data_IF_970741249797
#
_entry.id   IF_970741249797
#
_cell.length_a   1.000
_cell.length_b   1.000
_cell.length_c   1.000
_cell.angle_alpha   90.00
_cell.angle_beta   90.00
_cell.angle_gamma   90.00
#
_symmetry.space_group_name_H-M   'P 1'
#
loop_
_entity.id
_entity.type
_entity.pdbx_description
1 polymer ?
#
# COMPACT_ATOMS: atom_id res chain seq x y z
N UNK A 1 -11.13 -11.65 22.56
CA UNK A 1 -11.10 -12.88 22.13
C UNK A 1 -11.89 -13.33 21.74
N UNK A 2 -13.17 -14.37 22.50
CA UNK A 2 -13.90 -15.18 21.63
C UNK A 2 -15.27 -14.01 20.61
N UNK A 3 -14.96 -12.77 21.26
CA UNK A 3 -16.12 -11.47 20.80
C UNK A 3 -15.60 -11.09 19.47
N UNK A 4 -14.05 -11.30 19.38
CA UNK A 4 -13.45 -10.16 18.15
C UNK A 4 -12.73 -11.74 17.04
N UNK A 5 -12.87 -12.97 17.28
CA UNK A 5 -13.16 -13.84 16.31
C UNK A 5 -14.34 -14.20 15.98
N UNK A 6 -14.49 -14.38 14.38
CA UNK A 6 -15.91 -15.05 13.53
C UNK A 6 -16.48 -16.10 14.28
N UNK A 7 -17.54 -16.24 15.06
CA UNK A 7 -18.09 -17.27 15.28
C UNK A 7 -17.73 -18.73 14.91
N UNK A 8 -18.10 -18.58 13.00
CA UNK A 8 -17.66 -19.69 12.47
C UNK A 8 -16.32 -20.14 12.21
N UNK A 9 -14.99 -18.78 12.25
CA UNK A 9 -13.69 -19.16 12.50
C UNK A 9 -13.31 -20.23 13.63
N UNK A 10 -13.97 -19.51 14.85
CA UNK A 10 -14.00 -19.94 16.01
C UNK A 10 -14.26 -21.37 16.33
N UNK A 11 -15.55 -21.70 15.79
CA UNK A 11 -16.66 -23.25 15.58
C UNK A 11 -15.44 -23.70 14.97
N UNK A 12 -14.47 -23.86 13.86
CA UNK A 12 -13.68 -24.74 13.24
C UNK A 12 -12.52 -24.55 14.06
N UNK A 13 -11.77 -23.80 14.52
CA UNK A 13 -10.66 -23.83 15.49
C UNK A 13 -11.21 -24.82 16.86
N UNK A 14 -12.36 -24.66 17.53
CA UNK A 14 -12.81 -25.68 19.03
C UNK A 14 -12.99 -26.75 18.27
N UNK A 15 -13.52 -27.21 17.03
CA UNK A 15 -13.25 -28.61 16.60
C UNK A 15 -11.81 -29.13 16.70
N UNK A 16 -11.29 -28.25 15.80
CA UNK A 16 -9.73 -29.15 15.85
C UNK A 16 -9.00 -29.13 16.97
N UNK A 17 -9.36 -28.22 17.94
CA UNK A 17 -8.61 -28.47 19.16
C UNK A 17 -9.45 -29.29 19.87
N UNK A 18 -10.67 -29.38 19.90
CA UNK A 18 -11.13 -30.92 20.57
C UNK A 18 -10.83 -32.25 20.15
N UNK A 19 -10.75 -32.72 18.89
CA UNK A 19 -10.23 -33.66 18.27
C UNK A 19 -9.31 -33.94 18.15
N UNK A 20 -8.69 -32.69 18.09
CA UNK A 20 -6.89 -33.02 18.02
C UNK A 20 -6.27 -33.43 19.44
N UNK A 21 -4.70 -34.03 19.65
CA UNK A 21 -4.05 -34.20 20.67
C UNK A 21 -3.60 -32.96 21.25
N UNK A 22 -3.56 -32.55 22.35
CA UNK A 22 -3.02 -31.44 23.08
C UNK A 22 -1.83 -31.44 22.88
N UNK A 23 -1.62 -30.11 21.95
CA UNK A 23 0.08 -29.86 21.97
C UNK A 23 0.28 -28.58 22.09
N UNK A 24 1.66 -28.18 22.31
CA UNK A 24 2.09 -26.68 22.77
C UNK A 24 2.02 -26.10 21.18
N UNK A 25 2.26 -24.33 21.23
CA UNK A 25 2.24 -24.00 19.82
C UNK A 25 3.53 -24.42 18.77
N UNK A 26 4.04 -24.87 19.33
CA UNK A 26 5.73 -25.31 18.97
C UNK A 26 5.82 -26.20 18.41
N UNK A 27 5.10 -27.11 19.27
CA UNK A 27 4.96 -28.69 18.81
C UNK A 27 3.95 -28.76 17.49
N UNK A 28 3.04 -28.23 17.28
CA UNK A 28 2.67 -27.69 15.87
C UNK A 28 3.21 -27.50 14.87
N UNK A 29 3.99 -26.75 15.08
CA UNK A 29 4.59 -25.80 13.95
C UNK A 29 5.71 -26.80 13.56
N UNK A 30 6.68 -27.31 14.63
CA UNK A 30 7.63 -28.40 14.68
C UNK A 30 7.00 -29.66 13.49
N UNK A 31 5.94 -30.30 13.95
CA UNK A 31 4.92 -31.07 12.92
C UNK A 31 4.58 -31.09 11.57
N UNK A 32 4.42 -30.01 12.09
CA UNK A 32 4.24 -29.47 10.48
C UNK A 32 6.00 -29.25 8.99
N UNK A 33 7.30 -29.62 10.15
CA UNK A 33 8.37 -29.90 9.13
C UNK A 33 9.05 -28.32 9.24
N UNK A 34 8.62 -27.49 10.57
CA UNK A 34 9.47 -26.49 11.15
C UNK A 34 11.08 -27.28 11.77
N UNK A 35 11.92 -27.64 10.83
CA UNK A 35 13.44 -27.89 11.78
C UNK A 35 13.80 -27.14 13.18
N UNK A 36 13.76 -25.62 13.49
CA UNK A 36 13.99 -24.99 13.97
C UNK A 36 12.95 -24.53 14.72
N UNK A 37 11.80 -24.84 14.97
CA UNK A 37 10.18 -24.04 15.51
C UNK A 37 10.64 -23.68 16.82
N UNK A 38 11.35 -24.40 17.74
CA UNK A 38 11.62 -23.92 19.36
C UNK A 38 12.56 -22.37 19.14
N UNK A 39 13.56 -22.51 18.18
CA UNK A 39 14.31 -21.11 18.37
C UNK A 39 13.19 -19.88 17.48
N UNK A 40 12.44 -20.39 16.34
CA UNK A 40 11.85 -19.41 15.51
C UNK A 40 10.13 -19.50 16.25
N UNK A 41 10.10 -19.59 17.51
CA UNK A 41 8.65 -19.97 17.79
C UNK A 41 7.74 -18.77 17.97
N UNK A 42 8.27 -17.56 17.93
CA UNK A 42 7.92 -16.07 17.99
C UNK A 42 7.42 -15.85 16.77
N UNK A 43 8.08 -16.35 15.40
CA UNK A 43 8.30 -15.88 14.08
C UNK A 43 6.39 -15.89 13.65
N UNK A 44 6.40 -15.56 12.48
CA UNK A 44 4.72 -15.18 11.77
C UNK A 44 4.72 -15.82 10.68
N UNK A 45 5.96 -16.63 9.96
CA UNK A 45 6.03 -17.73 8.59
C UNK A 45 7.41 -18.39 9.05
N UNK A 46 7.42 -19.59 8.12
CA UNK A 46 8.31 -20.38 7.82
C UNK A 46 8.48 -21.34 7.10
N UNK A 47 10.14 -21.49 6.73
CA UNK A 47 9.91 -22.71 5.39
C UNK A 47 10.29 -23.66 6.34
N UNK A 48 9.43 -24.73 5.83
CA UNK A 48 9.57 -26.17 6.11
C UNK A 48 10.03 -27.14 5.38
N UNK A 49 10.13 -28.18 5.40
CA UNK A 49 10.36 -29.34 4.72
C UNK A 49 9.86 -29.09 3.39
N UNK A 50 10.89 -29.38 2.41
CA UNK A 50 10.04 -29.75 0.67
C UNK A 50 9.90 -28.22 0.13
N UNK A 51 10.63 -27.12 0.71
CA UNK A 51 10.29 -25.60 0.38
C UNK A 51 8.81 -24.96 0.87
N UNK A 52 8.06 -25.63 1.74
CA UNK A 52 6.72 -25.40 1.63
C UNK A 52 6.83 -24.37 2.75
N UNK A 53 5.88 -23.16 2.77
CA UNK A 53 5.70 -22.03 3.25
C UNK A 53 4.80 -22.26 4.33
N UNK A 54 5.23 -22.20 5.68
CA UNK A 54 4.18 -22.08 6.80
C UNK A 54 3.71 -20.59 7.10
N UNK A 55 2.35 -20.41 7.16
CA UNK A 55 2.08 -19.14 7.62
C UNK A 55 1.12 -19.14 8.59
N UNK A 56 1.10 -17.94 9.60
CA UNK A 56 0.07 -17.53 10.48
C UNK A 56 -0.65 -16.99 10.39
N UNK A 57 -2.41 -17.33 10.56
CA UNK A 57 -3.25 -16.91 10.21
C UNK A 57 -3.81 -16.32 11.52
N UNK A 58 -3.98 -14.87 11.76
CA UNK A 58 -4.58 -14.28 13.34
C UNK A 58 -5.78 -14.75 12.94
N UNK A 59 -6.61 -15.60 13.56
CA UNK A 59 -8.39 -15.92 13.65
C UNK A 59 -8.94 -14.02 13.76
N UNK A 60 -8.53 -13.32 14.35
CA UNK A 60 -9.47 -12.32 14.54
C UNK A 60 -9.29 -11.22 13.09
N UNK A 61 -8.32 -11.72 12.18
CA UNK A 61 -8.45 -11.06 10.81
C UNK A 61 -9.02 -11.70 9.91
N UNK A 62 -9.49 -12.71 9.92
CA UNK A 62 -9.84 -13.75 9.59
C UNK A 62 -11.83 -13.04 8.83
N UNK A 63 -11.71 -12.74 7.94
CA UNK A 63 -13.24 -12.28 7.02
C UNK A 63 -13.54 -13.47 6.05
N UNK A 64 -15.08 -13.69 6.34
CA UNK A 64 -16.13 -14.49 5.99
C UNK A 64 -16.76 -14.07 4.94
N UNK A 65 -16.48 -14.10 3.58
CA UNK A 65 -17.51 -13.28 2.07
C UNK A 65 -18.40 -14.22 1.79
N UNK A 66 -18.71 -14.26 0.42
CA UNK A 66 -19.73 -14.93 0.10
C UNK A 66 -19.71 -16.29 -0.23
N UNK A 67 -20.53 -17.23 0.43
CA UNK A 67 -20.85 -18.92 0.28
C UNK A 67 -19.86 -19.37 1.60
N UNK A 68 -19.23 -18.22 2.52
CA UNK A 68 -18.61 -18.81 3.50
C UNK A 68 -17.45 -19.00 3.11
N UNK A 69 -16.65 -18.97 2.67
CA UNK A 69 -15.28 -18.17 2.10
C UNK A 69 -14.60 -17.82 2.63
N UNK A 70 -13.87 -18.16 3.21
CA UNK A 70 -12.39 -17.14 4.36
C UNK A 70 -11.44 -16.65 3.35
N UNK A 71 -11.34 -15.09 3.91
CA UNK A 71 -10.15 -14.46 3.03
C UNK A 71 -8.89 -13.90 4.50
N UNK A 72 -8.14 -13.33 4.58
CA UNK A 72 -7.43 -12.70 5.44
C UNK A 72 -6.68 -11.47 4.69
N UNK A 73 -6.76 -9.94 4.65
CA UNK A 73 -6.10 -9.27 4.43
C UNK A 73 -4.79 -8.56 5.43
N UNK A 74 -3.52 -8.76 4.49
CA UNK A 74 -2.04 -8.87 5.33
C UNK A 74 -1.55 -7.86 5.09
N UNK A 75 -1.19 -6.70 5.93
CA UNK A 75 -0.75 -5.61 5.36
C UNK A 75 0.87 -5.29 4.94
N UNK A 76 1.48 -4.96 4.30
CA UNK A 76 2.68 -4.75 3.51
C UNK A 76 3.61 -3.55 3.83
N UNK A 77 2.67 -3.03 5.05
CA UNK A 77 3.65 -2.09 5.94
C UNK A 77 4.53 -2.71 7.02
N UNK A 78 5.76 -2.80 6.99
CA UNK A 78 6.60 -3.22 7.88
C UNK A 78 7.13 -2.46 8.68
N UNK A 79 6.87 -1.44 8.92
CA UNK A 79 6.98 -0.50 10.16
C UNK A 79 6.05 0.04 10.69
N UNK A 80 4.92 0.03 10.42
CA UNK A 80 4.01 0.67 11.33
C UNK A 80 3.42 -1.12 12.25
N UNK A 81 2.68 -0.70 13.37
CA UNK A 81 2.10 -1.50 14.17
C UNK A 81 0.47 -1.93 13.58
N UNK A 82 -0.39 -2.67 13.82
CA UNK A 82 -1.71 -2.79 13.72
C UNK A 82 -2.55 -1.46 14.60
N UNK A 83 -3.22 -0.55 14.16
CA UNK A 83 -3.75 0.41 15.13
C UNK A 83 -2.50 1.39 15.53
N UNK A 84 -1.28 1.87 14.90
CA UNK A 84 -0.75 2.93 14.63
C UNK A 84 0.88 2.51 15.58
N UNK A 85 1.56 3.32 15.37
CA UNK A 85 2.94 3.61 16.02
C UNK A 85 3.82 2.74 15.55
N UNK A 86 5.31 2.56 15.52
CA UNK A 86 6.52 2.20 15.09
C UNK A 86 6.50 0.70 15.90
N UNK A 87 7.01 0.10 15.06
CA UNK A 87 7.41 -1.50 15.59
C UNK A 87 9.13 -1.21 15.38
N UNK A 88 9.30 -2.38 16.88
CA UNK A 88 10.48 -2.20 16.63
C UNK A 88 11.56 -3.06 15.12
N UNK A 89 12.76 -2.91 15.73
CA UNK A 89 13.66 -3.94 15.14
C UNK A 89 13.03 -5.05 14.84
N UNK A 90 13.01 -5.82 15.64
CA UNK A 90 13.00 -7.28 15.67
C UNK A 90 11.45 -7.46 14.94
N UNK A 91 10.10 -6.63 15.47
CA UNK A 91 8.69 -6.56 14.57
C UNK A 91 8.76 -6.52 13.05
N UNK A 92 9.84 -5.67 12.29
CA UNK A 92 9.86 -4.94 11.14
C UNK A 92 11.04 -6.03 10.92
N UNK A 93 11.39 -7.33 11.05
CA UNK A 93 13.15 -8.27 10.94
C UNK A 93 11.51 -9.37 10.36
N UNK A 94 10.04 -9.62 11.36
CA UNK A 94 9.72 -10.84 11.76
C UNK A 94 8.51 -10.19 10.44
N UNK A 95 8.22 -9.16 10.53
CA UNK A 95 7.07 -8.55 9.25
C UNK A 95 7.80 -8.63 7.78
N UNK A 96 9.00 -8.30 7.86
CA UNK A 96 9.53 -8.66 6.58
C UNK A 96 9.63 -9.88 6.00
N UNK A 97 10.03 -10.71 6.25
CA UNK A 97 10.60 -12.62 6.53
C UNK A 97 9.09 -13.14 5.96
N UNK A 98 7.96 -12.43 6.97
CA UNK A 98 6.83 -13.15 6.51
C UNK A 98 6.49 -13.04 5.14
N UNK A 99 6.63 -11.60 4.49
CA UNK A 99 6.23 -11.28 3.55
C UNK A 99 6.53 -11.45 2.25
N UNK A 100 8.50 -11.43 3.07
CA UNK A 100 9.19 -12.61 1.89
C UNK A 100 8.79 -13.63 1.51
N UNK A 101 7.77 -15.03 2.35
CA UNK A 101 7.77 -15.84 2.48
C UNK A 101 6.37 -15.81 1.69
N UNK A 102 5.51 -15.10 2.23
CA UNK A 102 4.31 -14.90 0.85
C UNK A 102 4.51 -14.68 -0.16
N UNK A 103 5.31 -13.85 -0.29
CA UNK A 103 5.23 -13.04 -1.69
C UNK A 103 6.29 -14.68 -2.33
N UNK A 104 7.29 -15.20 -2.14
CA UNK A 104 8.09 -16.31 -2.85
C UNK A 104 6.84 -17.25 -3.05
N UNK A 105 5.75 -17.76 -2.34
CA UNK A 105 4.71 -18.86 -2.67
C UNK A 105 3.61 -17.84 -3.44
N UNK A 106 3.59 -17.28 -3.84
CA UNK A 106 3.08 -16.02 -5.15
C UNK A 106 3.64 -16.01 -6.41
N UNK A 107 5.15 -15.85 -6.27
CA UNK A 107 6.00 -16.29 -7.23
C UNK A 107 6.18 -17.62 -7.96
N UNK A 108 6.20 -18.68 -7.13
CA UNK A 108 6.12 -20.08 -7.55
C UNK A 108 4.62 -20.65 -7.91
N UNK A 109 3.91 -19.27 -8.08
CA UNK A 109 2.00 -19.82 -8.09
C UNK A 109 1.74 -21.08 -7.10
N UNK A 110 2.14 -21.16 -5.65
CA UNK A 110 2.53 -22.27 -4.99
C UNK A 110 1.40 -21.32 -3.46
N UNK A 111 0.82 -22.85 -2.91
CA UNK A 111 -0.19 -22.43 -1.79
C UNK A 111 0.95 -22.07 -0.68
N UNK A 112 0.46 -21.64 0.26
CA UNK A 112 1.33 -22.13 1.73
C UNK A 112 0.44 -22.62 2.88
N UNK A 113 0.68 -23.39 3.53
CA UNK A 113 -0.16 -23.81 4.70
C UNK A 113 -0.07 -23.22 6.03
N UNK A 114 -0.99 -23.40 6.47
CA UNK A 114 -1.65 -21.76 7.24
C UNK A 114 -1.77 -23.09 9.12
N UNK A 115 -1.03 -21.86 10.22
CA UNK A 115 -1.59 -22.00 11.62
C UNK A 115 -2.79 -21.16 11.44
N UNK A 116 -4.12 -21.15 12.34
CA UNK A 116 -4.66 -20.11 13.13
C UNK A 116 -4.83 -20.02 14.44
N UNK A 117 -4.07 -19.05 14.87
CA UNK A 117 -3.63 -18.52 16.04
C UNK A 117 -5.21 -17.45 16.38
N UNK A 118 -4.95 -17.60 17.95
CA UNK A 118 -5.97 -16.80 18.21
C UNK A 118 -4.70 -16.24 19.72
N UNK A 119 -5.06 -14.88 20.23
CA UNK A 119 -4.14 -14.23 21.49
C UNK A 119 -4.66 -14.37 22.65
N UNK A 120 -3.95 -14.35 24.01
CA UNK A 120 -4.28 -14.14 25.13
C UNK A 120 -5.05 -12.74 25.38
N UNK A 121 -4.05 -11.69 24.63
CA UNK A 121 -4.61 -10.53 24.90
C UNK A 121 -5.35 -9.98 23.07
N UNK A 122 -6.00 -8.86 23.22
CA UNK A 122 -6.48 -8.08 22.25
C UNK A 122 -5.51 -7.77 21.16
N UNK A 123 -5.82 -8.14 19.49
CA UNK A 123 -5.05 -8.11 18.50
C UNK A 123 -3.81 -6.55 18.86
N UNK A 124 -4.41 -5.35 18.82
CA UNK A 124 -4.22 -4.22 18.35
C UNK A 124 -2.86 -4.35 20.10
N UNK A 125 -3.15 -4.80 20.34
CA UNK A 125 -2.10 -4.97 22.07
C UNK A 125 -1.42 -5.68 21.85
N UNK A 126 -1.25 -7.24 21.16
CA UNK A 126 -0.53 -8.09 20.79
C UNK A 126 1.40 -7.88 20.80
N UNK A 127 1.26 -6.65 19.93
CA UNK A 127 2.72 -6.21 19.55
C UNK A 127 3.12 -4.89 20.79
N UNK A 128 1.92 -5.18 21.52
CA UNK A 128 2.33 -3.89 22.97
C UNK A 128 2.49 -4.59 24.11
N UNK A 129 2.39 -5.85 24.26
CA UNK A 129 2.12 -6.87 25.94
C UNK A 129 3.19 -7.30 25.52
N UNK A 130 4.87 -7.00 26.36
CA UNK A 130 5.90 -7.99 25.91
C UNK A 130 5.15 -9.77 26.90
N UNK A 131 4.15 -9.42 27.63
CA UNK A 131 3.58 -10.67 28.00
C UNK A 131 2.44 -11.37 27.46
N UNK A 132 1.95 -10.85 25.93
CA UNK A 132 0.91 -11.62 25.08
C UNK A 132 1.66 -13.12 24.61
N UNK A 133 0.79 -13.60 24.96
CA UNK A 133 1.28 -15.20 24.92
C UNK A 133 0.18 -15.37 23.68
N UNK A 134 0.90 -16.68 22.94
CA UNK A 134 -0.37 -17.31 21.64
C UNK A 134 -1.30 -18.03 22.60
N UNK A 135 -2.55 -17.69 22.70
CA UNK A 135 -3.52 -18.61 23.02
C UNK A 135 -3.60 -20.23 22.72
N UNK A 136 -3.87 -19.84 21.51
CA UNK A 136 -3.65 -21.46 20.58
C UNK A 136 -3.25 -21.10 19.55
N UNK A 137 -2.69 -22.07 18.75
CA UNK A 137 -2.58 -22.77 17.61
C UNK A 137 -3.35 -24.18 17.11
N UNK A 138 -3.85 -24.21 16.08
CA UNK A 138 -4.24 -25.65 15.01
C UNK A 138 -4.10 -25.23 13.68
N UNK A 139 -3.15 -26.37 13.31
CA UNK A 139 -3.12 -26.51 11.66
C UNK A 139 -4.36 -26.44 10.97
N UNK A 140 -4.63 -25.68 10.11
CA UNK A 140 -5.36 -25.78 8.93
C UNK A 140 -5.16 -26.54 7.48
N UNK A 141 -6.34 -27.69 7.71
CA UNK A 141 -5.90 -28.85 6.75
C UNK A 141 -6.29 -27.91 5.25
N UNK A 142 -7.14 -27.32 4.59
CA UNK A 142 -7.21 -26.62 3.97
C UNK A 142 -6.14 -25.32 2.87
N UNK A 143 -5.66 -25.62 1.97
CA UNK A 143 -4.79 -24.74 0.89
C UNK A 143 -5.29 -23.11 1.46
N UNK A 144 -3.90 -22.56 1.61
CA UNK A 144 -4.35 -20.73 1.60
C UNK A 144 -3.09 -20.91 0.74
N UNK A 145 -3.48 -19.74 -0.21
CA UNK A 145 -2.89 -18.83 -1.52
C UNK A 145 -2.96 -17.47 -1.51
N UNK A 146 -1.91 -16.94 -1.50
CA UNK A 146 -1.71 -15.17 -1.97
C UNK A 146 -2.55 -15.06 -3.32
N UNK A 147 -3.94 -14.63 -3.59
CA UNK A 147 -5.09 -14.47 -4.38
C UNK A 147 -4.80 -13.26 -5.40
N UNK A 148 -3.99 -11.77 -3.96
CA UNK A 148 -3.65 -10.57 -4.92
C UNK A 148 -2.70 -10.34 -3.82
N UNK A 149 -1.70 -9.03 -4.56
CA UNK A 149 -0.72 -8.91 -4.09
C UNK A 149 -0.60 -7.22 -4.78
N UNK A 150 -0.94 -6.09 -4.04
CA UNK A 150 -1.22 -5.14 -3.82
C UNK A 150 -0.05 -3.93 -3.39
N UNK A 151 1.07 -3.36 -4.02
CA UNK A 151 2.09 -2.76 -3.93
C UNK A 151 1.83 -1.17 -3.24
N UNK A 152 1.00 -0.65 -4.14
CA UNK A 152 0.23 0.84 -3.56
C UNK A 152 -0.54 0.80 -2.55
N UNK A 153 -1.70 -0.14 -2.26
CA UNK A 153 -2.54 0.00 -1.66
C UNK A 153 -1.27 -0.38 -0.12
N UNK A 154 -0.45 -1.44 -0.18
CA UNK A 154 0.04 -2.00 0.36
C UNK A 154 -0.33 -2.88 1.55
N UNK A 155 -1.11 -3.67 0.55
CA UNK A 155 -1.95 -5.13 1.40
C UNK A 155 -1.64 -6.40 0.31
N UNK A 156 -1.89 -7.17 1.12
CA UNK A 156 -2.03 -8.89 0.31
C UNK A 156 -3.61 -8.90 0.73
N UNK A 157 -4.14 -9.85 -0.33
CA UNK A 157 -5.13 -10.89 -0.10
C UNK A 157 -4.63 -12.13 -0.18
N UNK A 158 -4.93 -12.76 1.08
CA UNK A 158 -4.68 -14.43 1.35
C UNK A 158 -5.84 -15.20 1.06
N UNK A 159 -6.18 -15.75 0.74
CA UNK A 159 -7.77 -17.19 0.60
C UNK A 159 -7.52 -18.29 0.84
N UNK A 160 -8.72 -18.61 1.42
CA UNK A 160 -8.22 -20.16 2.44
C UNK A 160 -8.93 -21.12 0.84
N UNK A 161 -8.50 -21.84 0.50
CA UNK A 161 -9.60 -23.41 -0.58
C UNK A 161 -9.07 -22.87 -1.94
N UNK A 162 -10.30 -23.16 -2.47
CA UNK A 162 -9.87 -23.32 -3.97
C UNK A 162 -9.87 -21.71 -4.39
N UNK A 163 -8.81 -21.87 -5.64
CA UNK A 163 -8.18 -20.69 -6.34
C UNK A 163 -8.98 -19.91 -6.99
N UNK A 164 -8.85 -18.70 -7.52
CA UNK A 164 -9.93 -18.38 -8.73
C UNK A 164 -10.88 -17.21 -8.08
N UNK A 165 -11.20 -17.43 -7.10
CA UNK A 165 -12.23 -16.41 -5.97
C UNK A 165 -11.11 -15.25 -5.52
N UNK A 166 -12.34 -14.35 -5.53
CA UNK A 166 -11.76 -13.40 -4.85
C UNK A 166 -13.24 -12.59 -4.10
N UNK A 167 -13.43 -11.36 -2.78
CA UNK A 167 -13.94 -11.75 -1.99
C UNK A 167 -14.56 -9.79 -2.72
N UNK A 168 -15.63 -9.52 -2.44
CA UNK A 168 -16.30 -8.35 -2.84
C UNK A 168 -15.78 -7.31 -2.77
N UNK A 169 -16.00 -5.67 -3.13
CA UNK A 169 -15.21 -4.78 -2.63
C UNK A 169 -15.92 -4.45 -1.22
N UNK A 170 -17.13 -4.71 -0.83
CA UNK A 170 -17.35 -4.59 0.53
C UNK A 170 -17.07 -5.38 1.57
N UNK A 171 -16.70 -6.50 1.26
CA UNK A 171 -16.11 -7.56 2.49
C UNK A 171 -14.63 -7.00 2.52
N UNK A 172 -13.98 -6.62 1.37
CA UNK A 172 -12.58 -5.73 1.77
C UNK A 172 -12.51 -4.64 2.65
N UNK A 173 -13.70 -3.66 2.36
CA UNK A 173 -13.45 -2.68 3.08
C UNK A 173 -13.79 -3.21 4.00
N UNK A 174 -14.75 -3.95 4.73
CA UNK A 174 -15.32 -4.40 6.03
C UNK A 174 -13.80 -5.10 6.74
N UNK A 175 -13.03 -5.60 5.96
CA UNK A 175 -12.07 -5.78 6.49
C UNK A 175 -10.94 -5.27 6.54
N UNK A 176 -10.45 -4.55 6.21
CA UNK A 176 -9.52 -2.77 6.30
C UNK A 176 -10.26 -2.47 7.47
N UNK A 177 -11.49 -2.22 7.35
CA UNK A 177 -11.44 -1.58 9.17
C UNK A 177 -11.14 -2.37 10.29
N UNK A 178 -11.31 -4.03 9.83
CA UNK A 178 -11.23 -4.95 11.38
C UNK A 178 -9.71 -5.14 11.23
N UNK A 179 -8.67 -4.91 10.57
CA UNK A 179 -7.31 -4.89 10.40
C UNK A 179 -6.70 -4.03 10.95
N UNK A 180 -7.26 -2.78 11.36
CA UNK A 180 -6.73 -1.83 11.52
C UNK A 180 -5.50 -1.12 10.78
N UNK A 181 -5.32 -1.30 9.19
CA UNK A 181 -5.72 -1.26 8.27
C UNK A 181 -5.88 -0.01 7.67
N UNK A 182 -5.44 1.58 7.80
CA UNK A 182 -6.34 2.37 7.61
C UNK A 182 -7.04 2.99 6.65
N UNK A 183 -8.14 2.64 6.66
CA UNK A 183 -9.00 3.13 5.44
C UNK A 183 -8.07 4.05 4.77
N UNK A 184 -8.47 3.71 3.61
CA UNK A 184 -8.01 4.72 2.50
C UNK A 184 -8.79 5.41 2.47
N UNK A 185 -8.29 7.05 3.03
CA UNK A 185 -9.30 7.75 3.11
C UNK A 185 -10.38 7.83 2.45
N UNK A 186 -11.42 7.95 2.35
CA UNK A 186 -12.63 6.97 1.49
C UNK A 186 -12.38 7.97 0.14
N UNK A 187 -11.46 6.87 -0.62
CA UNK A 187 -11.46 7.34 -2.19
C UNK A 187 -12.84 7.72 -2.66
N UNK A 188 -13.30 9.29 -3.01
CA UNK A 188 -13.91 9.65 -3.70
C UNK A 188 -14.42 8.84 -5.01
N UNK A 189 -15.79 8.62 -4.85
CA UNK A 189 -16.01 7.92 -6.22
C UNK A 189 -14.74 7.20 -7.45
N UNK A 190 -14.22 6.61 -7.46
CA UNK A 190 -13.80 6.16 -8.38
C UNK A 190 -13.43 6.86 -10.13
N UNK A 191 -12.86 8.19 -9.49
CA UNK A 191 -12.64 9.36 -10.41
C UNK A 191 -11.21 9.19 -10.32
N UNK A 192 -11.11 9.47 -12.27
CA UNK A 192 -9.68 9.47 -12.56
C UNK A 192 -9.19 11.08 -11.76
N UNK A 193 -8.33 11.23 -10.96
CA UNK A 193 -8.07 12.45 -10.26
C UNK A 193 -8.32 13.59 -11.57
N UNK A 194 -9.14 14.55 -11.09
CA UNK A 194 -9.72 15.07 -12.09
C UNK A 194 -8.26 15.95 -12.99
N UNK A 195 -8.22 16.26 -13.98
CA UNK A 195 -7.50 17.31 -14.36
C UNK A 195 -6.81 18.27 -13.70
N UNK A 196 -7.82 19.37 -12.88
CA UNK A 196 -7.37 20.05 -12.26
C UNK A 196 -7.16 19.53 -10.68
N UNK A 197 -7.31 18.45 -9.74
CA UNK A 197 -6.60 17.72 -9.14
C UNK A 197 -5.18 17.71 -9.34
N UNK A 198 -4.82 16.89 -10.33
CA UNK A 198 -3.64 16.66 -10.86
C UNK A 198 -2.52 17.85 -10.91
N UNK A 199 -3.33 18.78 -11.96
CA UNK A 199 -2.91 20.04 -11.90
C UNK A 199 -2.45 20.85 -10.83
N UNK A 200 -3.20 20.76 -9.74
CA UNK A 200 -3.39 21.49 -8.20
C UNK A 200 -2.15 21.23 -7.86
N UNK A 201 -2.09 19.51 -7.56
CA UNK A 201 -0.62 18.62 -6.80
C UNK A 201 0.79 19.37 -7.78
N UNK A 202 0.38 19.05 -9.34
CA UNK A 202 1.99 19.75 -9.58
C UNK A 202 2.58 20.92 -9.24
N UNK A 203 1.09 21.90 -8.90
CA UNK A 203 1.78 23.54 -8.70
C UNK A 203 2.51 23.62 -6.97
N UNK A 204 1.64 22.97 -6.22
CA UNK A 204 2.31 22.13 -5.16
C UNK A 204 3.53 21.56 -5.21
N UNK A 205 3.52 20.72 -5.76
CA UNK A 205 4.91 20.30 -5.33
C UNK A 205 5.68 21.32 -6.12
N UNK A 206 6.00 22.05 -7.35
CA UNK A 206 6.78 22.86 -7.78
C UNK A 206 7.24 23.69 -6.50
N UNK A 207 5.99 24.49 -6.45
CA UNK A 207 6.41 25.61 -5.14
C UNK A 207 6.59 25.11 -3.92
N UNK A 208 6.65 23.79 -3.85
CA UNK A 208 7.32 23.65 -2.41
C UNK A 208 9.08 23.38 -2.66
N UNK A 209 9.32 22.58 -3.97
CA UNK A 209 10.27 22.32 -4.37
C UNK A 209 11.18 23.62 -4.47
N UNK A 210 11.02 24.40 -5.09
CA UNK A 210 12.15 26.05 -5.46
C UNK A 210 12.33 26.29 -4.23
N UNK A 211 10.84 26.41 -3.09
CA UNK A 211 11.07 26.99 -1.86
C UNK A 211 11.72 26.70 -0.95
N UNK A 212 12.17 24.98 -1.17
CA UNK A 212 13.35 23.93 -0.41
C UNK A 212 14.84 24.65 -0.71
N UNK A 213 14.90 25.44 -2.09
CA UNK A 213 16.27 25.88 -2.70
C UNK A 213 16.08 27.34 -2.08
N UNK A 214 15.19 27.82 -1.07
CA UNK A 214 15.24 29.02 -0.69
C UNK A 214 15.01 30.49 -1.66
N UNK A 215 14.59 29.82 -3.38
CA UNK A 215 13.92 30.64 -3.98
C UNK A 215 12.49 31.08 -3.13
N UNK A 216 11.71 32.16 -4.17
CA UNK A 216 10.34 32.58 -3.75
C UNK A 216 9.55 32.79 -4.95
N UNK A 217 8.47 30.98 -4.74
CA UNK A 217 7.50 30.93 -5.61
C UNK A 217 6.24 31.39 -5.45
N UNK A 218 5.72 31.59 -6.26
CA UNK A 218 4.07 32.18 -6.20
C UNK A 218 3.39 31.88 -6.88
N UNK A 219 2.12 31.17 -6.36
CA UNK A 219 1.35 30.85 -7.59
C UNK A 219 0.35 32.27 -8.02
N UNK A 220 0.23 32.15 -9.30
CA UNK A 220 -0.36 33.11 -9.72
C UNK A 220 -1.01 32.20 -11.37
N UNK A 221 -1.85 30.88 -11.23
CA UNK A 221 -2.32 30.49 -11.85
C UNK A 221 -3.73 31.19 -12.42
N UNK A 222 -4.50 31.94 -11.26
CA UNK A 222 -5.66 32.79 -11.22
C UNK A 222 -5.63 33.64 -12.21
N UNK A 223 -4.35 34.61 -12.48
CA UNK A 223 -3.96 35.71 -12.88
C UNK A 223 -4.16 35.66 -14.62
N UNK A 224 -4.44 35.03 -15.52
CA UNK A 224 -4.19 34.45 -16.32
C UNK A 224 -2.96 34.93 -17.40
N UNK A 225 -1.80 34.78 -17.00
CA UNK A 225 -1.00 35.43 -16.85
C UNK A 225 0.16 34.67 -18.27
N UNK A 226 -0.71 33.56 -18.64
CA UNK A 226 0.06 32.41 -19.57
C UNK A 226 1.56 31.34 -18.80
N UNK A 227 1.31 31.15 -17.65
CA UNK A 227 2.15 30.93 -16.61
C UNK A 227 1.14 30.42 -15.42
N UNK A 228 1.80 30.11 -14.56
CA UNK A 228 1.36 28.93 -13.36
C UNK A 228 1.75 29.45 -12.05
N UNK A 229 3.01 29.66 -12.01
CA UNK A 229 4.12 30.16 -11.18
C UNK A 229 5.75 30.55 -11.51
N UNK A 230 5.54 32.14 -10.50
CA UNK A 230 6.53 32.96 -10.41
C UNK A 230 7.62 32.31 -9.72
N UNK A 231 8.64 32.24 -10.33
CA UNK A 231 9.94 31.46 -8.99
C UNK A 231 11.10 33.40 -9.13
N UNK A 232 11.39 33.76 -7.97
CA UNK A 232 12.18 34.88 -7.83
C UNK A 232 13.40 34.46 -6.69
N UNK A 233 14.28 35.54 -6.65
CA UNK A 233 15.49 34.93 -5.87
C UNK A 233 14.74 35.96 -4.13
N UNK A 234 15.75 36.15 -3.72
CA UNK A 234 15.73 36.98 -2.24
C UNK A 234 15.57 38.02 -2.72
N UNK A 235 15.70 38.88 -3.91
CA UNK A 235 15.90 40.30 -3.78
C UNK A 235 14.82 40.61 -4.49
N UNK A 236 14.13 39.77 -4.87
CA UNK A 236 12.76 39.75 -5.76
C UNK A 236 12.60 40.01 -7.28
N UNK A 237 13.80 39.69 -7.69
CA UNK A 237 14.32 39.64 -9.35
C UNK A 237 13.52 37.74 -9.60
N UNK A 238 12.48 38.13 -10.13
CA UNK A 238 11.94 37.13 -11.24
C UNK A 238 12.95 36.12 -12.08
N UNK A 239 13.23 35.24 -11.82
CA UNK A 239 13.91 34.00 -12.47
C UNK A 239 13.27 33.26 -13.36
N UNK A 240 12.09 32.73 -12.80
CA UNK A 240 11.60 31.94 -13.72
C UNK A 240 10.32 31.79 -14.34
N UNK A 241 9.42 31.82 -14.96
CA UNK A 241 8.11 31.65 -15.00
C UNK A 241 7.56 30.68 -15.68
N UNK A 242 6.46 29.81 -14.93
CA UNK A 242 6.71 28.22 -14.66
C UNK A 242 4.85 27.97 -15.80
N UNK A 243 4.79 27.61 -17.01
CA UNK A 243 3.40 26.85 -17.22
C UNK A 243 4.20 25.85 -16.68
N UNK A 244 2.59 25.07 -15.83
CA UNK A 244 2.38 23.57 -15.47
C UNK A 244 1.82 22.74 -15.53
N UNK A 245 2.59 21.52 -15.70
CA UNK A 245 1.73 20.39 -16.40
C UNK A 245 1.74 19.18 -15.44
N UNK A 246 0.84 18.59 -14.93
CA UNK A 246 0.78 17.75 -14.06
C UNK A 246 0.28 16.34 -15.18
N UNK A 247 1.00 15.07 -14.63
CA UNK A 247 0.70 13.76 -15.42
C UNK A 247 0.50 12.78 -14.17
N UNK A 248 -0.34 11.59 -14.17
CA UNK A 248 -0.73 10.75 -13.35
C UNK A 248 -0.83 9.40 -13.77
N UNK A 249 -1.24 8.29 -13.70
CA UNK A 249 -1.62 6.94 -13.53
C UNK A 249 -2.77 7.13 -14.19
N UNK A 250 -3.09 7.03 -15.51
CA UNK A 250 -4.01 7.00 -16.46
C UNK A 250 -4.51 8.87 -16.99
N UNK A 251 -3.64 9.48 -16.86
CA UNK A 251 -3.28 11.06 -16.91
C UNK A 251 -2.54 11.50 -17.89
N UNK A 252 -1.85 10.71 -18.95
CA UNK A 252 -0.66 10.92 -19.09
C UNK A 252 -0.01 12.26 -20.34
N UNK A 253 -1.62 12.62 -21.05
CA UNK A 253 -1.30 13.68 -21.69
C UNK A 253 -1.83 15.18 -21.25
N UNK A 254 -1.55 15.68 -22.04
CA UNK A 254 -1.38 17.45 -21.58
C UNK A 254 -1.78 18.68 -22.89
N UNK A 255 -2.45 19.85 -22.42
CA UNK A 255 -2.39 20.56 -23.81
C UNK A 255 -1.62 22.19 -23.01
N UNK A 256 -0.90 22.78 -23.87
CA UNK A 256 -1.02 24.50 -23.69
C UNK A 256 -1.91 24.98 -24.31
N UNK A 257 -2.27 26.35 -23.73
CA UNK A 257 -3.23 27.26 -23.98
C UNK A 257 -2.95 27.65 -25.02
N UNK A 258 -3.53 29.06 -25.64
CA UNK A 258 -3.31 29.99 -26.62
C UNK A 258 -1.90 31.43 -25.98
N UNK A 259 -2.59 31.27 -24.79
CA UNK A 259 -1.72 32.14 -24.06
C UNK A 259 -0.49 32.00 -23.77
N UNK A 260 -0.42 30.48 -23.25
CA UNK A 260 0.83 29.33 -22.67
C UNK A 260 2.18 29.64 -23.72
N UNK A 261 1.19 28.98 -24.97
CA UNK A 261 1.81 29.21 -26.52
C UNK A 261 2.74 30.54 -27.13
N UNK A 262 1.77 31.79 -26.63
CA UNK A 262 2.09 33.10 -26.71
C UNK A 262 3.22 33.54 -25.86
N UNK A 263 3.43 33.34 -24.72
CA UNK A 263 4.41 33.17 -23.60
C UNK A 263 5.60 32.13 -24.15
N UNK A 264 5.62 30.97 -24.44
CA UNK A 264 6.69 30.28 -24.99
C UNK A 264 7.34 31.13 -26.14
N UNK A 265 6.56 31.30 -27.07
CA UNK A 265 7.10 32.25 -28.44
C UNK A 265 8.23 33.78 -27.75
N UNK A 266 7.51 34.25 -26.62
CA UNK A 266 7.87 35.29 -26.22
C UNK A 266 9.53 35.30 -25.76
N UNK A 267 9.99 33.78 -25.24
CA UNK A 267 11.16 34.09 -24.63
C UNK A 267 11.14 33.47 -22.92
N UNK A 268 12.79 33.70 -22.83
CA UNK A 268 12.86 33.53 -21.28
C UNK A 268 12.07 34.88 -20.24
N UNK A 269 11.91 34.80 -19.07
CA UNK A 269 12.37 33.58 -18.41
C UNK A 269 11.19 32.25 -18.24
N UNK A 270 10.80 32.24 -19.28
CA UNK A 270 9.33 31.46 -19.26
C UNK A 270 9.71 29.90 -19.57
N UNK A 271 9.44 28.92 -18.99
CA UNK A 271 9.93 27.65 -19.05
C UNK A 271 8.06 26.76 -18.89
N UNK A 272 8.26 25.44 -19.66
CA UNK A 272 7.25 24.68 -19.35
C UNK A 272 7.96 23.45 -18.30
N UNK A 273 6.97 23.42 -16.94
CA UNK A 273 7.44 22.33 -15.92
C UNK A 273 6.69 20.75 -16.29
N UNK A 274 6.79 20.01 -16.34
CA UNK A 274 6.15 18.63 -16.84
C UNK A 274 6.52 18.34 -15.49
N UNK A 275 5.29 17.78 -14.62
CA UNK A 275 5.70 16.96 -13.57
C UNK A 275 4.79 15.96 -13.60
N UNK A 276 5.57 14.95 -13.80
CA UNK A 276 5.46 13.01 -13.57
C UNK A 276 4.84 12.82 -12.47
N UNK A 277 3.96 11.89 -11.96
CA UNK A 277 3.15 11.09 -11.37
C UNK A 277 3.06 12.07 -9.93
N UNK A 278 2.01 13.66 -10.52
CA UNK A 278 2.15 14.56 -9.46
C UNK A 278 1.01 14.64 -8.53
N UNK A 279 0.72 13.04 -7.88
CA UNK A 279 -0.02 12.67 -7.24
C UNK A 279 0.83 11.78 -6.17
N UNK A 280 1.53 11.16 -6.96
CA UNK A 280 2.06 9.65 -6.36
C UNK A 280 3.73 10.61 -5.79
N UNK A 281 4.08 9.42 -4.51
CA UNK A 281 5.34 9.69 -3.36
C UNK A 281 6.04 9.90 -4.65
N UNK A 282 6.74 9.05 -5.66
CA UNK A 282 7.46 9.54 -6.64
C UNK A 282 7.42 10.48 -8.06
N UNK A 283 7.12 11.47 -7.60
CA UNK A 283 6.63 12.82 -8.07
C UNK A 283 7.83 13.78 -8.64
N UNK A 284 8.32 13.60 -9.56
CA UNK A 284 9.60 14.35 -10.31
C UNK A 284 9.30 15.48 -11.63
N UNK A 285 10.29 16.13 -11.63
CA UNK A 285 9.63 17.44 -12.85
C UNK A 285 10.67 17.15 -13.72
N UNK A 286 10.59 18.36 -14.67
CA UNK A 286 11.47 18.33 -15.33
C UNK A 286 10.95 19.39 -16.37
N UNK A 287 11.97 20.58 -16.56
CA UNK A 287 12.01 22.02 -17.28
C UNK A 287 12.08 22.05 -18.80
N UNK A 288 11.54 22.62 -19.58
CA UNK A 288 11.69 22.73 -20.94
C UNK A 288 11.85 24.31 -21.35
N UNK A 289 13.00 24.67 -22.13
CA UNK A 289 13.15 25.87 -22.75
C UNK A 289 12.13 25.93 -23.27
N UNK A 290 11.67 27.05 -24.16
CA UNK A 290 10.24 27.43 -25.34
C UNK A 290 10.99 26.74 -26.42
N UNK A 291 11.78 26.13 -26.93
CA UNK A 291 12.42 25.85 -28.06
C UNK A 291 12.50 24.20 -28.28
N UNK A 292 11.93 23.81 -26.50
CA UNK A 292 11.99 22.27 -26.29
C UNK A 292 10.52 21.68 -25.73
N UNK A 293 9.85 22.65 -25.86
CA UNK A 293 8.56 22.40 -25.34
C UNK A 293 7.83 21.35 -26.58
N UNK A 294 8.51 21.15 -27.61
CA UNK A 294 7.52 20.49 -28.59
C UNK A 294 8.45 18.85 -28.14
N UNK A 295 9.71 18.71 -27.62
CA UNK A 295 10.31 17.21 -27.09
C UNK A 295 8.87 16.89 -26.03
N UNK A 296 8.38 17.69 -25.20
CA UNK A 296 7.69 17.53 -23.88
C UNK A 296 6.78 16.00 -23.73
N UNK A 297 7.29 15.09 -23.00
CA UNK A 297 6.33 13.71 -23.32
C UNK A 297 4.96 14.20 -22.72
N UNK A 298 4.11 13.76 -23.42
CA UNK A 298 2.91 13.63 -23.60
C UNK A 298 1.69 15.20 -23.77
N UNK A 299 2.25 16.15 -24.60
CA UNK A 299 1.99 16.97 -25.18
C UNK A 299 1.10 16.43 -26.21
N UNK A 300 -0.10 17.19 -26.09
CA UNK A 300 -1.13 16.99 -26.84
C UNK A 300 -1.04 17.58 -28.20
N UNK A 301 -1.21 17.09 -29.47
CA UNK A 301 -1.69 18.05 -30.97
C UNK A 301 -2.89 18.93 -30.44
N UNK A 302 -2.61 20.45 -30.63
CA UNK A 302 -3.71 21.56 -30.81
C UNK A 302 -5.14 20.58 -31.97
N UNK A 303 -6.14 20.13 -31.18
CA UNK A 303 -7.27 19.90 -32.13
C UNK A 303 -7.63 21.26 -32.56
N UNK A 304 -7.90 21.09 -33.43
CA UNK A 304 -8.44 22.87 -34.30
C UNK A 304 -10.16 22.51 -34.38
#
# INVERSE_FOLDING_TARGET
MDKEVDPAVLAVINEKRLLGEKRTPVDIIAKMGVFDARQKASDYAWLATGDNVIATIWAEFVSIGAGGRWFYLESLDTQHRIGGGERTALQIQRAEDRLKLLKRSLDAAQGFRAVLQTNRVPILDLENDKAAKVSMRVADDEEWHVAAWDADQKVALLVRGRRGWLPTEEDLQAARARGGVPAVAPEGPSGQASREEVQAAAIAYLTRHFAGYGYKAENVAGQNLGYDIEVSDKKGVTLLKLAVKGTSAGMAGFQLTGEERACAKRGDPWRLAVVTDALGPTAQHKLYKPSEVDKAPGLEPLLE
#
